data_IF_314319647214
#
_entry.id   IF_314319647214
#
_cell.length_a   1.000
_cell.length_b   1.000
_cell.length_c   1.000
_cell.angle_alpha   90.00
_cell.angle_beta   90.00
_cell.angle_gamma   90.00
#
_symmetry.space_group_name_H-M   'P 1'
#
loop_
_entity.id
_entity.type
_entity.pdbx_description
1 polymer ?
#
# COMPACT_ATOMS: atom_id res chain seq x y z
N UNK A 1 3.34 -9.20 7.23
CA UNK A 1 3.33 -7.88 7.36
C UNK A 1 2.49 -7.47 6.02
N UNK A 2 2.32 -6.50 6.04
CA UNK A 2 1.55 -5.49 5.23
C UNK A 2 1.82 -4.04 4.46
N UNK A 3 2.75 -4.20 3.14
CA UNK A 3 3.50 -2.72 2.95
C UNK A 3 2.80 -2.57 1.38
N UNK A 4 2.97 -0.85 1.39
CA UNK A 4 2.85 -0.39 -0.07
C UNK A 4 4.27 -0.34 -1.14
N UNK A 5 4.00 -0.71 -2.02
CA UNK A 5 5.11 -0.87 -3.15
C UNK A 5 4.89 0.37 -4.08
N UNK A 6 5.67 1.33 -4.28
CA UNK A 6 6.09 2.09 -5.34
C UNK A 6 5.58 1.65 -6.94
N UNK A 7 4.84 2.25 -7.50
CA UNK A 7 4.90 1.43 -8.81
C UNK A 7 4.18 3.26 -9.62
N UNK A 8 5.34 3.19 -10.60
CA UNK A 8 4.62 4.67 -11.10
C UNK A 8 3.01 4.34 -11.63
N UNK A 9 2.80 3.54 -12.28
CA UNK A 9 1.36 2.81 -13.01
C UNK A 9 0.96 1.89 -12.12
N UNK A 10 0.31 1.57 -10.77
CA UNK A 10 -0.12 1.00 -10.38
C UNK A 10 -1.29 0.14 -10.97
N UNK A 11 -1.19 -1.57 -11.01
CA UNK A 11 -2.11 -2.15 -11.94
C UNK A 11 -3.25 -2.68 -10.61
N UNK A 12 -2.75 -2.42 -9.33
CA UNK A 12 -3.47 -3.23 -8.16
C UNK A 12 -3.21 -4.87 -8.23
N UNK A 13 -1.62 -4.95 -8.58
CA UNK A 13 -1.02 -6.10 -8.14
C UNK A 13 -1.00 -6.39 -6.71
N UNK A 14 -1.18 -6.91 -6.00
CA UNK A 14 -0.54 -7.34 -4.72
C UNK A 14 0.76 -8.59 -5.12
N UNK A 15 1.86 -8.36 -4.46
CA UNK A 15 2.73 -9.58 -4.65
C UNK A 15 3.08 -10.02 -3.11
N UNK A 16 3.78 -11.13 -2.70
CA UNK A 16 3.70 -12.28 -1.56
C UNK A 16 4.93 -12.61 -1.50
N UNK A 17 5.78 -12.61 -0.33
CA UNK A 17 6.77 -13.33 0.04
C UNK A 17 6.78 -13.69 1.02
N UNK A 18 7.33 -14.94 1.19
CA UNK A 18 7.44 -16.10 2.65
C UNK A 18 8.61 -16.25 2.74
N UNK A 19 9.42 -16.35 3.84
CA UNK A 19 10.27 -17.20 4.13
C UNK A 19 10.11 -18.59 4.65
N UNK A 20 9.36 -19.49 4.42
CA UNK A 20 8.72 -20.66 4.18
C UNK A 20 8.36 -21.33 3.23
N UNK A 21 9.30 -22.61 2.78
CA UNK A 21 9.23 -23.14 1.70
C UNK A 21 7.43 -23.83 1.89
N UNK A 22 6.97 -24.38 3.19
CA UNK A 22 5.51 -25.03 3.07
C UNK A 22 4.29 -23.73 3.01
N UNK A 23 4.93 -22.58 3.35
CA UNK A 23 3.96 -21.55 2.96
C UNK A 23 3.97 -20.85 1.48
N UNK A 24 5.14 -21.06 0.88
CA UNK A 24 5.44 -20.69 -0.56
C UNK A 24 4.22 -21.84 -1.13
N UNK A 25 4.47 -23.03 -1.68
CA UNK A 25 3.24 -23.92 -1.97
C UNK A 25 2.23 -23.34 -2.09
N UNK A 26 1.93 -23.21 -0.66
CA UNK A 26 0.38 -22.81 -0.30
C UNK A 26 -0.01 -21.34 -1.00
N UNK A 27 0.97 -20.45 -0.94
CA UNK A 27 0.58 -19.24 -1.74
C UNK A 27 0.33 -19.42 -3.34
N UNK A 28 1.66 -20.46 -3.70
CA UNK A 28 1.26 -20.51 -5.42
C UNK A 28 0.07 -21.70 -5.82
N UNK A 29 -0.14 -22.15 -5.15
CA UNK A 29 -1.49 -23.37 -5.37
C UNK A 29 -2.61 -21.84 -5.21
N UNK A 30 -2.74 -21.36 -4.60
CA UNK A 30 -3.55 -19.98 -4.41
C UNK A 30 -3.65 -19.20 -5.84
N UNK A 31 -2.89 -19.53 -6.75
CA UNK A 31 -2.30 -18.57 -7.53
C UNK A 31 -1.81 -16.64 -7.19
N UNK A 32 -1.46 -16.94 -6.19
CA UNK A 32 -0.85 -15.58 -5.19
C UNK A 32 0.68 -15.00 -6.44
N UNK A 33 0.75 -13.87 -6.60
CA UNK A 33 1.94 -13.20 -7.29
C UNK A 33 2.92 -13.50 -6.16
N UNK A 34 4.04 -14.50 -6.72
CA UNK A 34 5.30 -14.24 -5.97
C UNK A 34 6.37 -13.82 -5.96
N UNK A 35 7.04 -12.82 -5.27
CA UNK A 35 8.04 -12.13 -5.22
C UNK A 35 9.04 -12.38 -5.42
N UNK A 36 9.49 -12.02 -6.51
CA UNK A 36 11.04 -13.22 -7.20
C UNK A 36 12.62 -12.22 -6.76
N UNK A 37 12.38 -10.79 -6.57
CA UNK A 37 13.38 -10.06 -6.20
C UNK A 37 12.71 -8.57 -5.62
N UNK A 38 13.05 -8.24 -4.46
CA UNK A 38 12.99 -6.89 -4.33
C UNK A 38 13.76 -6.42 -3.31
N UNK A 39 13.90 -5.01 -3.50
CA UNK A 39 14.91 -4.19 -2.14
C UNK A 39 13.53 -3.98 -0.71
N UNK A 40 13.60 -4.15 0.25
CA UNK A 40 12.76 -4.42 1.45
C UNK A 40 13.62 -3.59 2.55
N UNK A 41 12.59 -2.56 2.87
CA UNK A 41 13.77 -1.58 3.89
C UNK A 41 12.36 -1.28 5.17
N UNK A 42 13.14 -0.62 6.25
CA UNK A 42 12.08 -0.64 7.46
C UNK A 42 11.94 -1.44 8.51
N UNK A 43 10.53 -1.69 8.83
CA UNK A 43 10.19 -2.68 9.87
C UNK A 43 10.02 -3.95 9.22
N UNK A 44 9.28 -4.12 7.94
CA UNK A 44 9.15 -5.30 7.32
C UNK A 44 10.78 -6.06 6.97
N UNK A 45 11.70 -5.22 6.69
CA UNK A 45 12.74 -6.11 6.37
C UNK A 45 13.43 -6.03 7.30
N UNK A 46 13.39 -5.65 8.47
CA UNK A 46 13.79 -6.13 10.20
C UNK A 46 13.64 -7.23 10.64
N UNK A 47 11.99 -7.34 10.48
CA UNK A 47 11.32 -8.58 10.63
C UNK A 47 11.64 -10.25 10.23
N UNK A 48 11.79 -9.59 8.61
CA UNK A 48 12.41 -10.59 7.91
C UNK A 48 13.79 -11.30 7.86
N UNK A 49 14.67 -10.16 8.88
CA UNK A 49 15.48 -10.40 9.24
C UNK A 49 15.94 -11.39 10.22
N UNK A 50 15.19 -10.92 11.11
CA UNK A 50 15.07 -11.61 12.80
C UNK A 50 14.14 -12.76 12.83
N UNK A 51 14.05 -12.91 11.94
CA UNK A 51 12.56 -14.27 12.42
C UNK A 51 12.90 -15.58 12.15
N UNK A 52 14.32 -16.14 12.29
CA UNK A 52 14.78 -17.18 11.62
C UNK A 52 13.93 -18.27 11.72
N UNK A 53 12.60 -18.19 12.80
CA UNK A 53 12.65 -19.56 13.13
C UNK A 53 11.03 -19.74 13.07
N UNK A 54 10.06 -18.80 12.93
CA UNK A 54 8.82 -18.02 12.68
C UNK A 54 8.76 -17.71 11.46
N UNK A 55 7.02 -18.20 10.90
CA UNK A 55 6.55 -18.07 9.16
C UNK A 55 6.55 -17.13 9.52
N UNK A 56 7.13 -15.99 8.23
CA UNK A 56 6.64 -14.47 7.93
C UNK A 56 6.45 -14.93 6.23
N UNK A 57 5.11 -14.47 5.82
CA UNK A 57 4.45 -13.66 5.15
C UNK A 57 4.02 -12.06 5.02
N UNK A 58 4.50 -11.88 3.65
CA UNK A 58 4.76 -10.30 3.43
C UNK A 58 4.03 -10.05 2.46
N UNK A 59 2.39 -9.12 2.48
CA UNK A 59 1.86 -8.97 1.38
C UNK A 59 2.18 -7.45 1.15
N UNK A 60 2.69 -7.10 -0.71
CA UNK A 60 2.95 -5.69 -1.11
C UNK A 60 2.08 -5.84 -1.83
N UNK A 61 1.21 -4.29 -2.21
CA UNK A 61 0.61 -4.12 -3.04
C UNK A 61 1.51 -2.61 -3.52
N UNK A 62 1.06 -2.99 -4.75
CA UNK A 62 1.22 -1.76 -5.76
C UNK A 62 0.32 -0.62 -5.37
N UNK A 63 1.32 0.98 -5.25
CA UNK A 63 0.34 2.03 -4.47
C UNK A 63 1.38 3.09 -5.23
N UNK A 64 0.61 4.25 -5.00
CA UNK A 64 1.78 5.46 -5.39
C UNK A 64 2.04 5.93 -4.35
N UNK A 65 2.89 6.18 -4.27
CA UNK A 65 3.62 6.72 -2.96
C UNK A 65 2.88 8.68 -2.63
N UNK A 66 2.90 8.57 -1.76
CA UNK A 66 2.54 10.21 -1.15
C UNK A 66 0.84 10.63 -0.93
N UNK A 67 0.03 9.71 -1.36
CA UNK A 67 -1.47 9.85 -1.08
C UNK A 67 -1.97 8.74 -0.45
N UNK A 68 -2.96 8.60 0.58
CA UNK A 68 -3.78 7.21 0.95
C UNK A 68 -4.03 6.66 -0.54
N UNK A 69 -4.03 5.24 -0.36
CA UNK A 69 -4.49 4.73 -1.64
C UNK A 69 -5.42 3.45 -1.37
N UNK A 70 -6.63 4.10 -1.03
CA UNK A 70 -7.58 2.84 -0.63
C UNK A 70 -7.75 1.61 -1.39
N UNK A 71 -7.68 1.93 -2.93
CA UNK A 71 -7.36 0.48 -3.96
C UNK A 71 -6.65 -0.54 -3.28
N UNK A 72 -5.31 0.21 -3.30
CA UNK A 72 -4.00 -0.78 -2.74
C UNK A 72 -4.27 -1.34 -1.46
N UNK A 73 -5.00 -0.73 -0.61
CA UNK A 73 -5.39 -1.43 0.63
C UNK A 73 -6.26 -2.38 0.29
N UNK A 74 -7.89 -2.51 -0.55
CA UNK A 74 -8.41 -2.96 -0.52
C UNK A 74 -7.36 -4.33 -1.38
N UNK A 75 -7.22 -4.16 -2.70
CA UNK A 75 -6.22 -5.21 -2.93
C UNK A 75 -5.45 -6.34 -2.17
N UNK A 76 -4.93 -5.48 -1.29
CA UNK A 76 -3.95 -6.42 -0.19
C UNK A 76 -5.40 -6.68 1.33
N UNK A 77 -6.13 -6.37 1.14
CA UNK A 77 -7.27 -7.07 1.93
C UNK A 77 -7.73 -8.33 0.87
N UNK A 78 -8.62 -8.17 -0.07
CA UNK A 78 -8.46 -9.16 -0.55
C UNK A 78 -7.52 -10.76 -0.72
N UNK A 79 -5.97 -10.03 -1.07
CA UNK A 79 -5.06 -11.17 -1.01
C UNK A 79 -4.83 -11.97 0.33
N UNK A 80 -5.06 -11.40 1.20
CA UNK A 80 -5.20 -11.63 2.20
C UNK A 80 -6.38 -12.66 2.83
N UNK A 81 -7.47 -12.16 2.95
CA UNK A 81 -8.52 -13.00 2.38
C UNK A 81 -8.89 -14.07 1.86
N UNK A 82 -8.03 -14.26 0.21
CA UNK A 82 -7.79 -15.56 -0.48
C UNK A 82 -6.85 -16.34 0.09
N UNK A 83 -6.14 -15.75 0.82
CA UNK A 83 -5.12 -16.55 1.66
C UNK A 83 -5.56 -17.23 2.94
N UNK A 84 -6.25 -16.48 4.10
CA UNK A 84 -6.78 -17.01 5.26
C UNK A 84 -7.82 -18.14 4.64
N UNK A 85 -9.11 -17.31 3.88
CA UNK A 85 -9.85 -17.87 3.96
C UNK A 85 -11.41 -17.10 4.61
N UNK A 86 -11.21 -15.91 5.46
CA UNK A 86 -11.96 -15.59 5.91
C UNK A 86 -13.41 -14.87 5.94
N UNK A 87 -13.29 -15.07 4.61
CA UNK A 87 -14.62 -14.14 3.77
C UNK A 87 -15.18 -12.80 4.18
N UNK A 88 -13.99 -11.75 4.53
CA UNK A 88 -14.27 -10.60 5.44
C UNK A 88 -15.26 -9.55 3.94
N UNK A 89 -16.19 -9.19 4.78
CA UNK A 89 -16.79 -7.90 3.96
C UNK A 89 -15.79 -6.29 4.11
N UNK A 90 -15.44 -6.20 3.24
CA UNK A 90 -14.15 -4.95 3.57
C UNK A 90 -14.95 -4.01 2.67
N UNK A 91 -16.26 -4.19 2.28
CA UNK A 91 -16.96 -2.83 1.10
C UNK A 91 -17.36 -1.58 2.28
N UNK A 92 -17.23 -2.23 3.52
CA UNK A 92 -17.88 -0.89 4.17
C UNK A 92 -16.22 0.10 4.57
N UNK A 93 -15.32 -0.48 5.00
CA UNK A 93 -14.26 0.29 4.97
C UNK A 93 -13.40 0.73 3.78
N UNK A 94 -14.18 0.43 2.44
CA UNK A 94 -13.35 0.81 1.71
C UNK A 94 -13.97 2.43 1.35
N UNK A 95 -15.36 2.06 1.49
CA UNK A 95 -16.57 3.57 0.98
C UNK A 95 -15.95 4.36 2.08
N UNK A 96 -15.16 4.22 3.42
CA UNK A 96 -15.10 5.02 4.27
C UNK A 96 -13.79 5.70 3.93
N UNK A 97 -12.72 4.90 3.74
CA UNK A 97 -11.22 4.97 2.92
C UNK A 97 -11.24 5.85 1.78
N UNK A 98 -12.10 5.71 0.74
CA UNK A 98 -12.18 6.37 -0.40
C UNK A 98 -12.76 8.16 -0.01
N UNK A 99 -13.87 7.92 1.04
CA UNK A 99 -14.16 9.38 1.04
C UNK A 99 -13.21 10.27 1.81
N UNK A 100 -12.37 9.56 2.91
CA UNK A 100 -11.28 10.04 3.86
C UNK A 100 -10.30 10.92 2.54
N UNK A 101 -10.19 10.14 1.75
CA UNK A 101 -8.90 10.33 0.61
C UNK A 101 -9.42 11.39 -0.31
N UNK A 102 -10.76 11.40 -0.55
CA UNK A 102 -11.17 12.42 -1.59
C UNK A 102 -10.86 14.05 -0.65
N UNK A 103 -11.88 14.01 0.72
CA UNK A 103 -11.27 14.69 1.57
C UNK A 103 -9.95 15.17 1.74
N UNK A 104 -9.34 14.45 2.13
CA UNK A 104 -7.59 14.77 1.99
C UNK A 104 -7.21 15.28 0.83
N UNK A 105 -7.48 15.05 -0.32
CA UNK A 105 -6.92 15.63 -1.90
C UNK A 105 -7.22 16.85 -1.46
N UNK A 106 -9.14 17.05 -1.63
CA UNK A 106 -9.38 18.44 -1.64
C UNK A 106 -8.82 19.57 -0.13
N UNK A 107 -8.29 19.08 0.37
CA UNK A 107 -7.52 19.70 1.59
C UNK A 107 -5.87 20.11 1.34
N UNK A 108 -5.22 18.96 0.62
CA UNK A 108 -4.36 19.25 -0.18
C UNK A 108 -3.84 20.68 -1.15
N UNK A 109 -5.44 20.31 -2.01
CA UNK A 109 -5.39 21.05 -3.27
C UNK A 109 -5.45 22.64 -2.52
N UNK A 110 -6.45 22.58 -1.91
CA UNK A 110 -6.56 24.56 -1.20
C UNK A 110 -5.29 24.83 -0.41
N UNK A 111 -5.04 23.89 0.20
CA UNK A 111 -3.19 24.34 0.80
C UNK A 111 -2.68 24.54 -0.09
N UNK A 112 -2.32 24.07 -1.49
CA UNK A 112 -1.17 24.24 -2.96
C UNK A 112 -1.65 25.86 -3.06
N UNK A 113 -2.88 25.77 -3.28
CA UNK A 113 -3.54 27.32 -3.87
C UNK A 113 -3.37 28.21 -2.82
N UNK A 114 -3.76 28.38 -1.75
CA UNK A 114 -2.93 29.59 -0.69
C UNK A 114 -1.90 29.45 -0.74
N UNK A 115 -0.79 28.20 -0.89
CA UNK A 115 0.47 28.59 -0.81
C UNK A 115 0.77 29.05 -2.03
N UNK A 116 0.29 29.27 -3.52
CA UNK A 116 0.77 29.92 -4.56
C UNK A 116 0.49 31.22 -4.40
N UNK A 117 -1.60 31.42 -4.03
CA UNK A 117 -1.57 32.73 -4.34
C UNK A 117 -0.89 33.97 -3.31
N UNK A 118 -0.08 33.37 -1.99
CA UNK A 118 0.73 33.71 -1.17
C UNK A 118 2.12 34.45 -1.99
N UNK A 119 2.66 33.46 -2.44
CA UNK A 119 3.85 33.31 -3.17
C UNK A 119 3.14 34.41 -4.17
N UNK A 120 2.64 34.37 -5.24
CA UNK A 120 2.05 35.25 -6.23
C UNK A 120 1.93 36.57 -5.56
N UNK A 121 1.52 37.17 -4.43
CA UNK A 121 1.12 38.30 -3.99
C UNK A 121 3.00 38.82 -3.32
N UNK A 122 3.27 38.37 -2.97
CA UNK A 122 4.83 38.60 -2.38
C UNK A 122 5.86 38.96 -3.04
N UNK A 123 5.45 38.00 -4.75
CA UNK A 123 6.04 38.66 -5.90
C UNK A 123 5.69 40.36 -6.39
N UNK A 124 4.41 40.09 -6.42
CA UNK A 124 3.80 41.41 -6.87
C UNK A 124 4.23 42.35 -5.57
N UNK A 125 4.51 42.11 -4.45
CA UNK A 125 4.50 43.18 -3.95
C UNK A 125 6.23 43.53 -4.05
N UNK A 126 7.11 42.70 -4.32
CA UNK A 126 8.75 43.18 -4.56
C UNK A 126 8.89 43.36 -5.91
N UNK A 127 8.09 42.65 -6.89
CA UNK A 127 7.99 43.31 -8.18
C UNK A 127 7.85 44.71 -8.29
#
# INVERSE_FOLDING_TARGET
SIEGVNSPNPQGRVYVYTNSKDELEQLRKKGMNIMQEAMIVGPTAALMLLSHNTPIIGFFAETNIGIPDSRAAAEAIKAIDKYLGLKIDYKPLLKQAEIFEKSLRELIDKASRAQEEKEKKRLDYFG
#
